data_IF_201032371678
#
_entry.id   IF_201032371678
#
_cell.length_a   1.000
_cell.length_b   1.000
_cell.length_c   1.000
_cell.angle_alpha   90.00
_cell.angle_beta   90.00
_cell.angle_gamma   90.00
#
_symmetry.space_group_name_H-M   'P 1'
#
loop_
_entity.id
_entity.type
_entity.pdbx_description
1 polymer ?
#
# COMPACT_ATOMS: atom_id res chain seq x y z
N UNK A 1 -24.67 27.53 22.62
CA UNK A 1 -22.61 28.32 22.61
C UNK A 1 -22.31 28.41 21.45
N UNK A 2 -22.53 29.56 20.96
CA UNK A 2 -21.41 30.10 19.56
C UNK A 2 -20.20 29.15 19.86
N UNK A 3 -19.62 28.00 18.94
CA UNK A 3 -18.36 27.92 18.52
C UNK A 3 -17.58 28.73 18.47
N UNK A 4 -16.55 29.15 19.19
CA UNK A 4 -15.92 30.55 18.59
C UNK A 4 -15.34 29.48 17.70
N UNK A 5 -15.12 30.39 16.24
CA UNK A 5 -14.37 30.43 14.91
C UNK A 5 -12.93 29.82 15.36
N UNK A 6 -12.46 28.98 15.11
CA UNK A 6 -11.17 28.84 15.30
C UNK A 6 -10.31 28.46 14.40
N UNK A 7 -9.31 29.65 14.16
CA UNK A 7 -8.54 29.90 12.98
C UNK A 7 -6.88 28.81 13.46
N UNK A 8 -6.42 28.40 12.73
CA UNK A 8 -4.91 27.61 13.07
C UNK A 8 -4.46 27.23 11.85
N UNK A 9 -2.86 26.72 11.85
CA UNK A 9 -2.08 26.12 10.79
C UNK A 9 -2.05 25.19 11.31
N UNK A 10 -2.38 24.25 10.04
CA UNK A 10 -2.11 22.41 10.24
C UNK A 10 -1.05 22.34 8.96
N UNK A 11 -0.44 21.29 9.00
CA UNK A 11 0.94 20.98 8.04
C UNK A 11 0.71 19.23 8.24
N UNK A 12 0.81 18.72 6.29
CA UNK A 12 0.97 17.45 6.16
C UNK A 12 1.80 17.36 5.57
N UNK A 13 2.34 16.21 5.42
CA UNK A 13 3.42 15.73 4.36
C UNK A 13 3.17 14.23 3.44
N UNK A 14 3.86 14.49 2.17
CA UNK A 14 3.87 13.41 1.72
C UNK A 14 5.21 13.25 0.96
N UNK A 15 5.84 11.61 0.89
CA UNK A 15 6.53 11.44 -0.30
C UNK A 15 6.15 10.75 -1.43
N UNK A 16 7.56 10.62 -2.54
CA UNK A 16 7.36 10.02 -3.44
C UNK A 16 7.84 8.21 -3.44
N UNK A 17 7.10 7.53 -4.49
CA UNK A 17 7.28 6.02 -4.60
C UNK A 17 8.85 5.80 -4.63
N UNK A 18 9.66 6.86 -4.91
CA UNK A 18 10.88 6.58 -5.08
C UNK A 18 11.78 6.73 -3.75
N UNK A 19 10.79 6.69 -2.40
CA UNK A 19 11.98 7.36 -1.08
C UNK A 19 12.07 5.69 -0.67
N UNK A 20 13.29 5.53 -0.01
CA UNK A 20 13.75 4.30 0.76
C UNK A 20 12.32 3.59 1.47
N UNK A 21 11.87 3.54 2.25
CA UNK A 21 10.83 3.61 2.91
C UNK A 21 9.48 2.88 2.27
N UNK A 22 9.22 3.71 1.02
CA UNK A 22 8.02 3.72 0.07
C UNK A 22 8.57 2.90 -0.72
N UNK A 23 10.32 2.01 -1.24
CA UNK A 23 10.52 1.13 -1.87
C UNK A 23 9.89 0.08 -1.44
N UNK A 24 10.64 0.28 0.17
CA UNK A 24 10.34 -1.19 1.10
C UNK A 24 8.93 -1.35 0.86
N UNK A 25 8.10 -0.23 1.36
CA UNK A 25 6.57 -0.87 1.49
C UNK A 25 6.05 -1.72 0.01
N UNK A 26 6.44 -1.00 -1.06
CA UNK A 26 6.08 -1.44 -2.03
C UNK A 26 6.96 -3.18 -2.52
N UNK A 27 8.12 -3.33 -1.90
CA UNK A 27 8.79 -4.66 -2.24
C UNK A 27 7.73 -5.42 -1.50
N UNK A 28 7.18 -5.08 -0.19
CA UNK A 28 6.34 -6.05 0.80
C UNK A 28 5.19 -6.22 0.21
N UNK A 29 4.61 -5.28 -0.62
CA UNK A 29 3.20 -5.43 -0.76
C UNK A 29 3.19 -6.21 -2.60
N UNK A 30 4.25 -6.15 -3.15
CA UNK A 30 4.73 -7.04 -4.16
C UNK A 30 4.98 -8.47 -4.01
N UNK A 31 5.57 -9.00 -2.70
CA UNK A 31 5.53 -10.19 -2.36
C UNK A 31 4.46 -10.58 -1.78
N UNK A 32 3.43 -9.66 -0.87
CA UNK A 32 1.71 -9.93 -0.80
C UNK A 32 1.10 -10.70 -1.90
N UNK A 33 1.22 -9.58 -2.86
CA UNK A 33 0.35 -9.88 -4.15
C UNK A 33 0.86 -11.06 -5.09
N UNK A 34 2.37 -11.27 -4.84
CA UNK A 34 2.71 -12.31 -5.98
C UNK A 34 1.75 -13.34 -5.19
N UNK A 35 1.56 -13.79 -3.59
CA UNK A 35 1.37 -15.01 -2.86
C UNK A 35 -0.75 -14.83 -3.62
N UNK A 36 -1.00 -13.67 -3.09
CA UNK A 36 -2.32 -13.86 -3.26
C UNK A 36 -3.08 -14.39 -4.54
N UNK A 37 -2.17 -13.75 -5.50
CA UNK A 37 -2.30 -14.31 -6.65
C UNK A 37 -2.65 -15.49 -7.01
N UNK A 38 -1.63 -16.25 -6.58
CA UNK A 38 -1.73 -17.75 -6.29
C UNK A 38 -2.50 -18.63 -5.69
N UNK A 39 -2.47 -18.10 -4.03
CA UNK A 39 -2.85 -18.44 -3.12
C UNK A 39 -3.67 -17.17 -2.27
N UNK A 40 -4.87 -17.29 -2.37
CA UNK A 40 -5.63 -16.45 -1.78
C UNK A 40 -5.73 -16.43 0.11
N UNK A 41 -5.76 -17.85 0.05
CA UNK A 41 -5.36 -18.34 1.88
C UNK A 41 -4.25 -17.60 2.09
N UNK A 42 -3.44 -17.32 1.51
CA UNK A 42 -1.99 -17.18 1.76
C UNK A 42 -1.46 -16.29 3.16
N UNK A 43 -0.94 -16.60 4.44
CA UNK A 43 -0.89 -15.49 5.51
C UNK A 43 0.96 -14.85 5.22
N UNK A 44 0.85 -13.87 5.26
CA UNK A 44 1.99 -12.86 4.68
C UNK A 44 2.30 -11.61 5.72
N UNK A 45 3.40 -11.86 6.50
CA UNK A 45 3.89 -10.77 7.11
C UNK A 45 5.41 -10.33 6.55
N UNK A 46 5.66 -9.90 5.63
CA UNK A 46 6.22 -9.41 4.96
C UNK A 46 7.27 -8.60 5.23
N UNK A 47 8.23 -8.04 5.36
CA UNK A 47 9.29 -7.01 5.73
C UNK A 47 10.46 -6.87 4.93
N UNK A 48 10.52 -5.29 4.51
CA UNK A 48 11.32 -5.23 3.93
C UNK A 48 12.57 -4.02 4.23
N UNK A 49 13.70 -4.29 4.41
CA UNK A 49 15.23 -2.80 4.28
C UNK A 49 15.41 -3.26 3.29
N UNK A 50 15.56 -1.81 3.02
CA UNK A 50 16.17 -1.46 1.63
C UNK A 50 17.71 -0.44 2.19
N UNK A 51 18.92 -0.66 1.80
CA UNK A 51 19.99 0.33 2.14
C UNK A 51 21.14 0.13 0.71
N UNK A 52 22.20 0.95 0.99
CA UNK A 52 23.04 1.22 -0.26
C UNK A 52 23.48 -0.64 -0.74
N UNK A 53 22.99 -1.10 -1.71
CA UNK A 53 23.38 -2.06 -2.80
C UNK A 53 22.63 -2.92 -2.27
N UNK A 54 21.37 -2.96 -0.98
CA UNK A 54 21.30 -4.34 -0.47
C UNK A 54 19.45 -4.40 -0.22
N UNK A 55 18.82 -5.30 -0.87
CA UNK A 55 17.43 -5.42 -0.60
C UNK A 55 16.87 -6.44 0.42
N UNK A 56 17.06 -6.80 1.69
CA UNK A 56 17.08 -7.73 2.45
C UNK A 56 14.73 -7.71 2.54
N UNK A 57 14.32 -8.95 2.18
CA UNK A 57 13.45 -9.14 2.66
C UNK A 57 13.19 -10.45 3.53
N UNK A 58 12.49 -9.98 4.55
CA UNK A 58 12.63 -11.26 5.67
C UNK A 58 10.66 -11.30 6.21
N UNK A 59 10.59 -12.42 7.20
CA UNK A 59 9.14 -12.11 7.67
C UNK A 59 8.42 -13.39 7.90
N UNK A 60 7.47 -13.83 7.75
CA UNK A 60 6.85 -14.67 7.98
C UNK A 60 5.79 -15.23 7.07
N UNK A 61 5.71 -15.91 6.04
CA UNK A 61 5.09 -16.68 5.02
C UNK A 61 4.46 -17.89 4.69
N UNK A 62 3.30 -18.00 4.99
CA UNK A 62 2.56 -19.46 5.19
C UNK A 62 2.06 -19.50 4.03
N UNK A 63 1.98 -20.19 3.01
CA UNK A 63 1.34 -20.37 1.73
C UNK A 63 1.70 -21.58 0.71
N UNK A 64 1.33 -21.96 -0.20
CA UNK A 64 1.15 -22.99 -1.47
C UNK A 64 1.69 -22.33 -2.62
N UNK A 65 1.77 -20.93 -2.68
CA UNK A 65 2.14 -20.12 -3.51
C UNK A 65 3.50 -20.41 -3.78
N UNK A 66 4.40 -20.91 -4.97
CA UNK A 66 6.09 -20.59 -4.96
C UNK A 66 6.41 -19.40 -5.99
N UNK A 67 7.07 -18.79 -4.39
CA UNK A 67 7.39 -17.43 -4.82
C UNK A 67 8.62 -17.42 -5.40
N UNK A 68 10.01 -17.05 -6.66
CA UNK A 68 10.55 -16.43 -7.07
C UNK A 68 10.96 -15.10 -6.33
N UNK A 69 10.91 -14.99 -5.12
CA UNK A 69 11.70 -13.55 -4.42
C UNK A 69 12.74 -12.96 -4.68
N UNK A 70 13.67 -13.62 -5.75
CA UNK A 70 14.53 -13.25 -6.35
C UNK A 70 13.74 -12.70 -8.11
N UNK A 71 13.12 -12.83 -8.32
CA UNK A 71 12.59 -12.41 -9.63
C UNK A 71 11.65 -10.76 -9.37
N UNK A 72 11.35 -10.62 -8.08
CA UNK A 72 10.88 -9.35 -7.17
C UNK A 72 11.77 -8.73 -7.13
N UNK A 73 13.45 -9.04 -6.96
CA UNK A 73 14.45 -7.97 -6.71
C UNK A 73 15.99 -8.58 -8.10
N UNK A 74 15.34 -9.07 -9.03
CA UNK A 74 16.71 -9.88 -9.61
C UNK A 74 17.26 -8.70 -10.62
N UNK A 75 16.60 -7.78 -11.02
CA UNK A 75 17.56 -6.92 -11.74
C UNK A 75 18.40 -5.99 -10.60
N UNK A 76 17.53 -5.76 -9.54
CA UNK A 76 18.28 -5.01 -8.27
C UNK A 76 19.42 -5.62 -7.62
N UNK A 77 19.46 -7.13 -7.58
CA UNK A 77 20.34 -8.08 -7.18
C UNK A 77 21.36 -8.20 -8.25
N UNK A 78 21.27 -8.05 -9.38
CA UNK A 78 21.99 -8.33 -10.57
C UNK A 78 23.10 -6.72 -10.88
N UNK A 79 22.17 -5.86 -10.69
CA UNK A 79 23.13 -4.17 -10.49
C UNK A 79 23.63 -4.54 -9.41
N UNK A 80 23.51 -4.73 -8.29
CA UNK A 80 25.00 -5.09 -7.19
C UNK A 80 25.84 -5.90 -7.03
N UNK A 81 25.70 -7.38 -7.89
CA UNK A 81 26.34 -8.49 -8.35
C UNK A 81 26.96 -7.94 -9.17
N UNK A 82 27.11 -7.19 -10.30
CA UNK A 82 28.10 -6.50 -11.52
C UNK A 82 29.00 -5.69 -11.26
N UNK A 83 28.23 -4.57 -9.89
CA UNK A 83 28.85 -3.44 -9.57
C UNK A 83 29.93 -3.69 -8.81
N UNK A 84 29.68 -5.14 -7.28
CA UNK A 84 30.60 -5.39 -6.74
C UNK A 84 31.77 -6.20 -7.09
N UNK A 85 31.61 -6.78 -8.44
CA UNK A 85 32.67 -8.02 -9.13
C UNK A 85 33.55 -6.66 -10.06
N UNK A 86 33.00 -5.10 -9.83
CA UNK A 86 34.28 -4.78 -10.75
C UNK A 86 33.93 -4.58 -12.58
N UNK A 87 32.43 -4.98 -13.01
CA UNK A 87 32.32 -5.48 -14.09
C UNK A 87 31.85 -4.46 -15.05
N UNK A 88 30.70 -3.39 -13.86
CA UNK A 88 30.75 -1.83 -14.29
C UNK A 88 30.99 -1.29 -13.46
N UNK A 89 32.22 -0.59 -13.17
CA UNK A 89 33.00 0.06 -12.27
C UNK A 89 32.21 1.16 -12.01
N UNK A 90 31.76 1.96 -12.93
CA UNK A 90 30.92 3.19 -12.89
C UNK A 90 29.90 3.01 -12.32
N UNK A 91 29.03 2.25 -11.82
CA UNK A 91 28.06 2.00 -10.62
C UNK A 91 28.49 2.41 -9.35
N UNK A 92 27.49 2.97 -8.60
CA UNK A 92 27.13 3.42 -7.27
C UNK A 92 26.01 2.90 -7.02
N UNK A 93 26.00 2.14 -5.38
CA UNK A 93 24.86 1.46 -4.65
C UNK A 93 23.44 1.53 -4.97
N UNK A 94 23.03 2.31 -5.04
CA UNK A 94 21.76 2.89 -5.89
C UNK A 94 21.21 2.55 -6.77
N UNK A 95 20.37 1.83 -6.83
CA UNK A 95 19.66 0.98 -7.94
C UNK A 95 18.41 0.78 -7.98
N UNK A 96 17.54 0.98 -8.97
CA UNK A 96 15.91 0.89 -8.85
C UNK A 96 15.18 -0.36 -10.15
N UNK A 97 14.76 -0.54 -10.16
CA UNK A 97 14.53 -1.71 -11.03
C UNK A 97 12.48 -1.53 -11.18
N UNK A 98 11.80 -1.47 -12.51
CA UNK A 98 10.14 -1.41 -12.64
C UNK A 98 10.08 -2.63 -14.05
N UNK A 99 9.74 -3.49 -13.74
CA UNK A 99 8.74 -4.35 -15.02
C UNK A 99 7.89 -4.75 -15.53
N UNK A 100 6.96 -4.20 -16.86
CA UNK A 100 5.83 -4.48 -16.47
C UNK A 100 6.14 -5.60 -17.61
N UNK A 101 4.97 -6.73 -17.29
CA UNK A 101 4.63 -7.60 -17.84
C UNK A 101 3.11 -7.97 -18.67
N UNK A 102 3.05 -8.00 -20.20
CA UNK A 102 1.98 -8.13 -20.41
C UNK A 102 1.40 -9.78 -20.49
N UNK A 103 0.20 -10.31 -20.09
CA UNK A 103 -0.51 -11.21 -19.69
C UNK A 103 -1.35 -11.82 -20.88
N UNK A 104 -1.39 -12.88 -21.49
CA UNK A 104 -2.47 -13.66 -22.10
C UNK A 104 -2.91 -15.12 -21.52
N UNK A 105 -4.02 -15.15 -21.01
CA UNK A 105 -4.89 -16.14 -20.89
C UNK A 105 -4.59 -16.64 -19.25
N UNK A 106 -4.05 -15.48 -18.53
CA UNK A 106 -3.47 -15.36 -17.27
C UNK A 106 -2.17 -16.05 -17.30
N UNK A 107 -1.22 -16.17 -18.44
CA UNK A 107 0.31 -16.54 -18.36
C UNK A 107 0.92 -15.34 -18.69
N UNK A 108 2.15 -15.20 -17.82
CA UNK A 108 3.27 -13.83 -18.88
C UNK A 108 3.67 -14.67 -20.25
N UNK A 109 3.06 -13.81 -21.28
CA UNK A 109 3.34 -13.77 -22.55
C UNK A 109 4.53 -12.96 -22.91
N UNK A 110 4.99 -11.70 -22.39
CA UNK A 110 5.99 -11.00 -22.84
C UNK A 110 6.55 -10.08 -21.94
N UNK A 111 8.03 -9.07 -21.86
CA UNK A 111 7.99 -8.34 -20.68
C UNK A 111 7.60 -6.83 -22.04
N UNK A 112 6.89 -6.01 -21.49
CA UNK A 112 6.54 -4.80 -22.28
C UNK A 112 7.47 -4.04 -22.15
N UNK A 113 7.83 -3.29 -20.53
CA UNK A 113 8.68 -2.09 -20.50
C UNK A 113 9.73 -2.68 -19.05
N UNK A 114 11.03 -2.30 -19.55
CA UNK A 114 11.82 -2.34 -18.13
C UNK A 114 12.49 -1.49 -18.09
N UNK A 115 11.99 -0.90 -16.53
CA UNK A 115 12.71 0.80 -16.25
C UNK A 115 13.77 0.18 -15.00
N UNK A 116 14.96 0.71 -15.30
CA UNK A 116 16.28 1.00 -14.51
C UNK A 116 16.89 1.79 -14.29
N UNK A 117 16.58 2.74 -13.29
CA UNK A 117 17.04 3.90 -12.65
C UNK A 117 18.81 3.43 -11.66
N UNK A 118 19.62 3.67 -12.00
CA UNK A 118 21.07 3.32 -11.39
C UNK A 118 21.69 4.51 -10.96
N UNK A 119 22.18 4.51 -9.83
CA UNK A 119 23.07 5.69 -9.84
C UNK A 119 25.02 5.37 -10.13
N UNK A 120 24.96 6.27 -10.70
CA UNK A 120 26.61 6.22 -11.18
C UNK A 120 27.53 7.41 -11.13
N UNK A 121 28.70 6.97 -11.39
CA UNK A 121 30.14 7.91 -11.40
C UNK A 121 29.29 8.92 -12.63
N UNK A 122 29.98 10.51 -12.03
CA UNK A 122 29.63 11.50 -13.37
C UNK A 122 30.84 11.18 -14.15
N UNK A 123 31.17 10.18 -14.38
CA UNK A 123 32.11 10.12 -15.68
C UNK A 123 32.03 9.08 -16.64
N UNK A 124 30.70 8.50 -16.24
CA UNK A 124 29.61 7.76 -17.87
C UNK A 124 28.69 8.04 -18.57
N UNK A 125 28.92 8.01 -19.27
CA UNK A 125 27.53 8.51 -20.53
C UNK A 125 26.54 7.55 -20.26
N UNK A 126 25.64 8.71 -20.63
CA UNK A 126 23.67 7.81 -20.59
C UNK A 126 24.28 6.59 -21.58
N UNK A 127 24.53 6.83 -22.62
CA UNK A 127 24.74 5.65 -24.08
C UNK A 127 24.96 4.63 -23.43
N UNK A 128 26.33 4.53 -22.55
CA UNK A 128 27.38 3.14 -22.08
C UNK A 128 26.38 2.73 -20.86
N UNK A 129 25.80 3.95 -19.96
CA UNK A 129 24.84 3.05 -18.81
C UNK A 129 23.75 2.14 -19.48
N UNK A 130 23.24 2.95 -20.38
CA UNK A 130 21.83 2.52 -20.82
C UNK A 130 22.67 0.74 -21.96
N UNK A 131 23.17 0.92 -22.36
CA UNK A 131 23.70 -0.69 -23.23
C UNK A 131 24.70 -1.15 -22.20
N UNK A 132 25.25 -0.80 -21.07
CA UNK A 132 25.83 -1.87 -19.98
C UNK A 132 24.74 -2.27 -19.36
N UNK A 133 23.34 -1.57 -18.73
CA UNK A 133 22.80 -2.31 -18.34
C UNK A 133 21.44 -2.93 -19.08
N UNK A 134 21.53 -3.02 -20.11
CA UNK A 134 20.43 -3.75 -21.01
C UNK A 134 21.12 -5.24 -21.02
N UNK A 135 22.42 -5.18 -20.97
CA UNK A 135 23.10 -6.63 -21.88
C UNK A 135 23.69 -7.02 -20.58
N UNK A 136 24.16 -6.37 -19.28
CA UNK A 136 24.69 -7.07 -17.89
C UNK A 136 23.85 -7.30 -16.84
N UNK A 137 22.61 -6.53 -16.92
CA UNK A 137 21.80 -6.69 -16.00
C UNK A 137 20.52 -7.30 -16.45
N UNK A 138 19.77 -6.29 -17.85
CA UNK A 138 18.39 -6.98 -17.81
C UNK A 138 18.28 -8.46 -18.63
N UNK A 139 19.59 -8.65 -19.77
CA UNK A 139 19.65 -9.49 -20.49
C UNK A 139 19.74 -11.07 -19.85
N UNK A 140 20.91 -10.59 -18.49
CA UNK A 140 21.07 -12.40 -17.59
C UNK A 140 20.08 -12.16 -17.30
N UNK A 141 19.33 -11.86 -16.52
CA UNK A 141 18.09 -11.72 -15.43
C UNK A 141 16.47 -12.16 -16.06
N UNK A 142 16.49 -11.29 -17.81
CA UNK A 142 15.07 -11.88 -17.94
C UNK A 142 15.02 -12.75 -18.99
N UNK A 143 14.65 -14.14 -19.09
CA UNK A 143 14.56 -15.28 -20.27
C UNK A 143 14.49 -14.20 -21.63
N UNK A 144 15.09 -14.57 -22.20
CA UNK A 144 15.08 -14.07 -23.87
C UNK A 144 14.17 -14.91 -24.41
N UNK A 145 13.00 -15.65 -23.67
CA UNK A 145 11.76 -16.11 -24.69
C UNK A 145 10.75 -14.50 -23.87
N UNK A 146 10.89 -14.02 -23.38
CA UNK A 146 10.29 -13.38 -22.57
C UNK A 146 10.82 -11.99 -22.85
N UNK A 147 11.49 -11.75 -24.02
CA UNK A 147 12.05 -10.32 -24.37
C UNK A 147 11.74 -10.44 -25.88
N UNK A 148 11.28 -9.10 -26.26
CA UNK A 148 10.84 -9.07 -28.13
C UNK A 148 11.70 -7.82 -28.34
N UNK A 149 11.24 -7.74 -29.85
CA UNK A 149 11.65 -6.30 -30.41
C UNK A 149 10.60 -5.08 -30.13
N UNK A 150 9.78 -5.45 -29.51
CA UNK A 150 8.69 -4.64 -28.85
C UNK A 150 8.95 -4.24 -27.23
N UNK A 151 9.83 -5.15 -26.78
CA UNK A 151 10.05 -4.68 -25.27
C UNK A 151 10.94 -2.73 -25.08
N UNK A 152 10.35 -2.34 -24.16
CA UNK A 152 11.00 -1.12 -24.13
C UNK A 152 11.89 -1.10 -23.16
N UNK A 153 13.21 -0.22 -22.56
CA UNK A 153 14.17 -0.56 -22.05
C UNK A 153 14.20 1.35 -21.63
N UNK A 154 13.65 1.35 -20.28
CA UNK A 154 14.11 3.06 -19.78
C UNK A 154 15.38 2.71 -18.72
N UNK A 155 16.65 3.16 -19.33
CA UNK A 155 17.31 3.56 -18.59
C UNK A 155 17.84 4.73 -17.81
N UNK A 156 17.28 4.99 -16.63
CA UNK A 156 18.12 6.14 -16.12
C UNK A 156 17.09 7.26 -16.98
N UNK A 157 15.48 7.43 -16.97
CA UNK A 157 14.98 8.30 -17.88
C UNK A 157 14.92 9.98 -17.67
N UNK A 158 15.15 10.21 -16.53
CA UNK A 158 15.30 11.27 -15.80
C UNK A 158 16.88 11.60 -16.20
N UNK A 159 17.27 11.43 -16.80
CA UNK A 159 18.86 11.51 -16.94
C UNK A 159 20.12 11.53 -15.77
N UNK A 160 21.15 12.14 -15.36
CA UNK A 160 22.30 11.76 -14.52
C UNK A 160 21.69 11.72 -13.05
N UNK A 161 21.58 10.50 -12.62
CA UNK A 161 21.15 10.00 -11.41
C UNK A 161 22.81 9.91 -10.61
N UNK A 162 23.65 11.20 -10.08
CA UNK A 162 24.37 11.46 -9.51
C UNK A 162 24.27 10.90 -7.76
N UNK A 163 23.18 11.77 -6.82
CA UNK A 163 22.84 12.01 -5.88
C UNK A 163 21.45 11.25 -5.41
N UNK A 164 20.88 10.05 -4.89
CA UNK A 164 19.57 10.15 -4.53
C UNK A 164 19.15 8.94 -3.87
N UNK A 165 18.49 8.22 -3.31
CA UNK A 165 17.79 7.14 -2.55
C UNK A 165 18.50 6.83 -1.75
N UNK A 166 18.71 5.19 -1.04
CA UNK A 166 19.42 4.45 0.12
C UNK A 166 20.78 5.12 0.39
N UNK A 167 21.40 5.75 -0.10
CA UNK A 167 22.67 6.67 0.07
C UNK A 167 22.58 7.29 1.07
N UNK A 168 21.84 8.04 1.48
CA UNK A 168 21.64 9.29 2.28
C UNK A 168 20.77 8.39 3.86
N UNK A 169 19.57 7.38 3.75
CA UNK A 169 18.36 7.07 4.72
C UNK A 169 18.32 5.47 4.21
N UNK A 170 18.15 4.77 5.09
CA UNK A 170 17.55 3.23 4.81
C UNK A 170 16.29 3.60 4.85
N UNK A 171 15.90 2.71 3.91
CA UNK A 171 14.43 2.32 3.84
C UNK A 171 13.81 0.79 4.60
N UNK A 172 12.92 1.25 5.07
CA UNK A 172 12.17 0.02 6.25
C UNK A 172 10.58 0.18 6.03
N UNK A 173 9.87 -0.93 5.64
CA UNK A 173 8.26 -1.05 5.59
C UNK A 173 8.03 -0.56 6.69
N UNK A 174 6.64 0.05 6.52
CA UNK A 174 5.92 0.62 7.56
C UNK A 174 6.47 2.04 8.37
N UNK A 175 7.29 2.64 7.77
CA UNK A 175 7.65 4.01 8.79
C UNK A 175 7.30 5.13 7.42
N UNK A 176 6.15 4.77 7.51
CA UNK A 176 5.48 6.15 6.29
C UNK A 176 3.80 5.84 6.90
N UNK A 177 3.99 4.99 7.95
CA UNK A 177 2.02 5.23 8.67
C UNK A 177 1.13 6.41 8.48
N UNK A 178 1.81 7.52 8.45
CA UNK A 178 1.07 8.87 8.81
C UNK A 178 0.86 9.34 7.66
N UNK A 179 1.83 9.40 6.14
CA UNK A 179 1.63 9.24 5.02
C UNK A 179 0.91 8.16 4.58
N UNK A 180 0.61 7.10 4.95
CA UNK A 180 -0.10 6.18 4.07
C UNK A 180 -1.96 6.54 4.45
N UNK A 181 -2.02 7.46 5.30
CA UNK A 181 -3.44 7.46 6.05
C UNK A 181 -3.95 8.88 6.00
N UNK A 182 -3.72 9.81 7.25
CA UNK A 182 -4.44 11.45 7.07
C UNK A 182 -3.83 12.04 7.68
N UNK A 183 -2.25 12.25 7.67
CA UNK A 183 -1.39 13.48 7.16
C UNK A 183 -1.51 13.89 8.89
N UNK A 184 -1.73 13.11 9.62
CA UNK A 184 -1.77 13.59 11.29
C UNK A 184 -3.23 14.28 11.55
N UNK A 185 -4.10 14.29 10.42
CA UNK A 185 -5.13 15.17 10.64
C UNK A 185 -6.29 13.98 11.77
N UNK A 186 -6.20 13.07 11.93
CA UNK A 186 -6.75 11.71 12.25
C UNK A 186 -5.80 10.90 13.19
N UNK A 187 -6.44 9.92 14.42
CA UNK A 187 -5.58 9.37 15.40
C UNK A 187 -5.09 8.26 14.63
N UNK A 188 -3.87 7.77 14.80
CA UNK A 188 -3.37 6.21 14.48
C UNK A 188 -3.10 5.51 15.30
N UNK A 189 -3.39 4.13 14.65
CA UNK A 189 -3.77 3.19 16.34
C UNK A 189 -1.85 2.48 16.34
N UNK A 190 -0.83 2.85 14.92
CA UNK A 190 0.94 2.49 15.17
C UNK A 190 0.78 1.16 14.06
N UNK A 191 0.11 0.34 13.66
CA UNK A 191 0.28 -0.85 12.79
C UNK A 191 0.31 -0.31 11.52
N UNK A 192 1.30 -0.69 10.89
CA UNK A 192 1.64 -0.70 9.35
C UNK A 192 0.71 -1.62 8.80
N UNK A 193 1.03 -0.90 7.26
CA UNK A 193 -0.16 -1.78 6.35
C UNK A 193 0.73 -2.70 5.04
N UNK A 194 1.62 -2.15 4.55
CA UNK A 194 2.19 -3.00 3.78
C UNK A 194 3.03 -3.90 4.42
N UNK A 195 3.17 -5.32 3.64
CA UNK A 195 3.26 -7.02 3.39
C UNK A 195 2.76 -7.12 4.65
N UNK A 196 0.97 -6.89 5.13
CA UNK A 196 0.00 -7.53 5.89
C UNK A 196 -0.92 -7.92 4.96
N UNK A 197 -0.68 -9.75 4.80
CA UNK A 197 -2.25 -10.11 4.74
C UNK A 197 -3.54 -9.68 5.48
N UNK A 198 -4.45 -9.69 4.61
CA UNK A 198 -6.04 -9.48 5.01
C UNK A 198 -6.35 -9.45 6.49
N UNK A 199 -5.54 -10.99 7.67
CA UNK A 199 -6.08 -11.16 8.36
C UNK A 199 -5.45 -10.73 9.50
N UNK A 200 -4.54 -9.84 9.08
CA UNK A 200 -3.73 -8.83 10.01
C UNK A 200 -4.63 -7.61 10.37
N UNK A 201 -5.21 -7.51 11.30
CA UNK A 201 -6.55 -6.34 11.72
C UNK A 201 -5.25 -4.90 11.29
N UNK A 202 -4.21 -4.99 11.62
CA UNK A 202 -4.00 -3.41 11.77
C UNK A 202 -3.82 -2.76 10.06
N UNK A 203 -4.39 -3.76 9.10
CA UNK A 203 -4.63 -3.47 7.54
C UNK A 203 -5.84 -3.52 7.73
N UNK A 204 -6.69 -4.36 7.64
CA UNK A 204 -8.06 -4.70 7.28
C UNK A 204 -9.34 -3.88 8.15
N UNK A 205 -8.89 -3.91 9.60
CA UNK A 205 -9.94 -2.74 10.17
C UNK A 205 -9.31 -1.60 9.92
N UNK A 206 -8.10 -0.97 9.89
CA UNK A 206 -7.81 0.21 9.34
C UNK A 206 -8.59 0.71 8.00
N UNK A 207 -9.03 -0.31 7.37
CA UNK A 207 -9.37 -0.03 5.86
C UNK A 207 -11.43 -0.13 6.30
N UNK A 208 -11.48 -0.98 7.01
CA UNK A 208 -12.88 -0.91 7.68
C UNK A 208 -13.45 0.11 8.18
N UNK A 209 -12.36 0.67 8.72
CA UNK A 209 -12.11 2.30 9.58
C UNK A 209 -12.59 3.15 9.05
N UNK A 210 -11.80 3.00 7.83
CA UNK A 210 -11.90 4.43 6.65
C UNK A 210 -13.61 3.76 5.97
N UNK A 211 -13.61 2.67 5.44
CA UNK A 211 -15.17 2.24 4.91
C UNK A 211 -16.34 2.77 5.68
N UNK A 212 -16.32 3.02 7.19
CA UNK A 212 -17.65 3.08 7.64
C UNK A 212 -17.51 4.78 7.94
N UNK A 213 -16.11 5.45 8.06
CA UNK A 213 -16.49 6.81 8.36
C UNK A 213 -16.94 7.80 7.19
N UNK A 214 -16.24 6.89 5.63
CA UNK A 214 -16.75 7.25 4.48
C UNK A 214 -18.34 7.31 4.35
N UNK A 215 -18.74 6.14 4.46
CA UNK A 215 -20.17 5.78 4.27
C UNK A 215 -21.03 6.72 5.60
N UNK A 216 -20.81 7.00 7.04
CA UNK A 216 -20.91 7.87 7.59
C UNK A 216 -21.37 9.13 7.10
N UNK A 217 -20.26 9.58 6.80
CA UNK A 217 -20.12 10.61 5.95
C UNK A 217 -21.17 10.97 4.62
N UNK A 218 -20.78 9.93 3.74
CA UNK A 218 -21.54 10.38 2.44
C UNK A 218 -23.04 9.77 2.67
N UNK A 219 -23.80 9.68 3.74
CA UNK A 219 -24.90 9.39 4.34
C UNK A 219 -25.58 10.75 4.61
N UNK A 220 -24.85 11.79 4.50
CA UNK A 220 -25.58 13.01 5.42
C UNK A 220 -25.30 12.51 6.75
N UNK A 221 -25.12 11.64 7.66
CA UNK A 221 -25.22 11.62 9.01
C UNK A 221 -24.29 12.68 9.86
N UNK A 222 -23.65 12.78 9.15
CA UNK A 222 -22.24 13.62 9.91
C UNK A 222 -21.22 14.89 8.85
N UNK A 223 -20.27 15.56 8.77
CA UNK A 223 -19.57 16.16 8.03
C UNK A 223 -18.19 16.08 8.10
N UNK A 224 -18.12 15.20 9.59
CA UNK A 224 -17.30 14.87 9.58
C UNK A 224 -16.80 13.10 10.60
N UNK A 225 -15.87 12.18 10.45
CA UNK A 225 -16.50 11.33 11.61
C UNK A 225 -15.37 10.91 11.79
N UNK A 226 -14.54 10.20 12.74
CA UNK A 226 -13.59 9.36 13.34
C UNK A 226 -13.82 8.15 13.76
N UNK A 227 -13.50 7.18 13.50
CA UNK A 227 -13.67 5.72 13.72
C UNK A 227 -12.61 5.53 14.48
N UNK A 228 -13.02 4.67 15.52
CA UNK A 228 -11.65 3.78 16.39
C UNK A 228 -12.43 2.06 16.31
N UNK A 229 -11.61 1.33 15.98
CA UNK A 229 -11.56 0.00 16.26
C UNK A 229 -10.70 -0.81 16.71
N UNK A 230 -10.48 -1.50 18.02
CA UNK A 230 -9.80 -2.28 18.87
C UNK A 230 -10.11 -3.54 19.17
N UNK A 231 -8.58 -4.96 19.11
CA UNK A 231 -8.91 -6.30 19.03
C UNK A 231 -8.28 -6.71 20.21
N UNK A 232 -8.39 -7.52 20.67
CA UNK A 232 -7.76 -8.81 21.42
C UNK A 232 -7.20 -9.79 21.17
N UNK A 233 -6.17 -9.90 20.92
CA UNK A 233 -5.30 -11.72 20.41
C UNK A 233 -6.49 -12.94 20.63
N UNK A 234 -6.46 -13.28 19.41
CA UNK A 234 -7.48 -14.22 19.68
C UNK A 234 -9.16 -14.42 19.61
N UNK A 235 -9.58 -13.04 19.98
CA UNK A 235 -11.12 -12.51 19.83
C UNK A 235 -11.31 -11.91 18.75
N UNK A 236 -12.31 -12.48 18.07
CA UNK A 236 -12.88 -11.94 16.68
C UNK A 236 -13.93 -11.06 16.61
N UNK A 237 -14.56 -10.75 17.75
CA UNK A 237 -15.22 -9.32 17.69
C UNK A 237 -14.06 -8.19 18.69
N UNK A 238 -14.26 -6.63 18.02
CA UNK A 238 -13.84 -5.69 18.75
C UNK A 238 -13.90 -5.48 19.85
N UNK A 239 -13.37 -5.14 20.72
CA UNK A 239 -13.37 -4.78 22.01
C UNK A 239 -13.28 -3.61 22.43
N UNK A 240 -13.37 -2.30 21.26
CA UNK A 240 -13.97 -1.48 21.40
C UNK A 240 -14.26 -0.86 20.10
N UNK A 241 -15.43 -0.43 19.59
CA UNK A 241 -15.73 0.73 18.87
C UNK A 241 -16.27 1.79 19.17
N UNK A 242 -15.97 2.85 18.29
CA UNK A 242 -15.98 3.48 18.82
C UNK A 242 -16.62 4.83 17.99
N UNK A 243 -17.31 5.63 17.47
CA UNK A 243 -17.46 7.03 16.88
C UNK A 243 -17.34 8.18 16.93
N UNK A 244 -16.69 9.40 16.65
CA UNK A 244 -16.37 10.38 17.05
C UNK A 244 -16.71 11.54 15.79
N UNK A 245 -18.06 12.46 15.97
CA UNK A 245 -18.38 13.32 14.90
C UNK A 245 -17.85 14.87 15.19
N UNK A 246 -16.99 14.87 16.13
CA UNK A 246 -16.56 16.65 16.48
C UNK A 246 -17.56 17.16 16.55
N UNK A 247 -19.17 17.19 16.93
CA UNK A 247 -20.24 17.73 16.98
C UNK A 247 -20.94 18.12 15.75
N UNK A 248 -20.56 17.23 14.92
CA UNK A 248 -20.72 17.40 13.08
C UNK A 248 -22.03 16.27 13.03
N UNK A 249 -22.33 15.74 13.77
CA UNK A 249 -23.36 14.62 13.82
C UNK A 249 -24.80 15.23 13.85
N UNK A 250 -25.84 14.24 13.00
CA UNK A 250 -27.47 15.06 13.07
C UNK A 250 -27.74 14.11 14.14
N UNK A 251 -27.13 12.99 14.51
CA UNK A 251 -27.77 11.82 15.93
C UNK A 251 -26.65 11.52 16.83
N UNK A 252 -26.84 11.12 17.92
CA UNK A 252 -25.81 11.10 19.08
C UNK A 252 -24.81 10.02 18.02
N UNK A 253 -23.49 10.59 18.67
CA UNK A 253 -22.19 9.07 18.57
C UNK A 253 -22.58 8.01 18.82
N UNK A 254 -23.33 7.74 19.92
CA UNK A 254 -23.67 6.48 20.77
C UNK A 254 -24.68 5.79 19.73
N UNK A 255 -25.77 6.65 19.29
CA UNK A 255 -26.14 5.81 18.00
C UNK A 255 -25.59 5.61 17.11
N UNK A 256 -24.75 6.59 16.83
CA UNK A 256 -24.08 6.19 15.27
C UNK A 256 -23.29 5.03 15.67
N UNK A 257 -22.60 4.76 16.82
CA UNK A 257 -21.50 3.64 17.15
C UNK A 257 -22.54 2.26 17.41
N UNK A 258 -23.95 2.26 17.87
CA UNK A 258 -24.98 1.21 17.29
C UNK A 258 -25.07 0.97 16.06
N UNK A 259 -25.65 1.96 15.08
CA UNK A 259 -25.93 1.71 13.44
C UNK A 259 -24.53 1.01 12.79
N UNK A 260 -23.47 1.79 13.46
CA UNK A 260 -21.91 0.88 12.35
C UNK A 260 -21.92 -0.79 13.21
N UNK A 261 -22.10 -0.85 14.75
CA UNK A 261 -22.33 -2.48 14.95
C UNK A 261 -23.83 -3.38 14.03
N UNK A 262 -24.38 -2.42 13.80
CA UNK A 262 -25.80 -3.15 13.17
C UNK A 262 -25.38 -3.72 11.95
N UNK A 263 -24.54 -2.92 10.93
CA UNK A 263 -24.98 -2.64 9.62
C UNK A 263 -23.24 -3.05 8.59
N UNK A 264 -22.19 -3.39 9.71
CA UNK A 264 -21.09 -3.61 9.01
C UNK A 264 -20.84 -5.11 10.02
N UNK A 265 -19.98 -5.73 9.03
CA UNK A 265 -19.58 -6.88 9.90
C UNK A 265 -18.05 -6.30 10.25
N UNK A 266 -17.59 -6.12 11.53
CA UNK A 266 -16.40 -5.53 12.81
C UNK A 266 -15.05 -7.03 12.36
N UNK A 267 -15.70 -8.49 12.58
CA UNK A 267 -14.76 -9.68 12.64
C UNK A 267 -13.79 -9.29 11.65
N UNK A 268 -12.71 -9.68 11.69
CA UNK A 268 -11.51 -10.21 10.71
C UNK A 268 -11.99 -10.73 9.24
N UNK A 269 -12.63 -11.95 9.85
CA UNK A 269 -13.62 -12.91 8.65
C UNK A 269 -14.39 -11.70 7.99
N UNK A 270 -15.75 -11.04 8.17
CA UNK A 270 -16.37 -10.28 8.43
C UNK A 270 -15.86 -9.31 7.13
N UNK A 271 -14.62 -8.31 7.89
CA UNK A 271 -14.03 -7.50 7.06
C UNK A 271 -13.56 -8.30 5.81
N UNK A 272 -12.90 -8.98 5.69
CA UNK A 272 -12.06 -9.62 4.36
C UNK A 272 -13.32 -9.42 3.41
N UNK A 273 -13.77 -10.33 3.70
CA UNK A 273 -15.62 -11.06 2.80
C UNK A 273 -15.87 -9.79 2.01
N UNK A 274 -16.48 -8.69 2.96
CA UNK A 274 -17.47 -7.32 3.32
C UNK A 274 -16.68 -6.75 2.01
N UNK A 275 -15.09 -6.62 2.28
CA UNK A 275 -14.54 -5.63 1.36
C UNK A 275 -13.23 -5.91 0.19
N UNK A 276 -13.35 -7.41 0.11
CA UNK A 276 -13.16 -8.53 -1.08
C UNK A 276 -11.89 -8.60 -0.87
N UNK A 277 -11.18 -8.88 0.31
CA UNK A 277 -9.35 -8.29 0.79
C UNK A 277 -8.76 -9.29 -0.21
N UNK A 278 -8.86 -10.76 -0.74
CA UNK A 278 -8.32 -11.73 -1.04
C UNK A 278 -7.83 -11.75 -2.34
N UNK A 279 -7.58 -10.23 -2.67
CA UNK A 279 -6.81 -10.44 -4.33
C UNK A 279 -5.53 -9.88 -4.13
N UNK A 280 -4.98 -9.86 -5.04
CA UNK A 280 -3.70 -8.86 -5.58
C UNK A 280 -3.70 -7.46 -5.83
N UNK A 281 -4.10 -6.35 -4.93
CA UNK A 281 -4.25 -5.16 -4.92
C UNK A 281 -3.71 -4.24 -4.30
N UNK A 282 -2.53 -4.51 -3.21
CA UNK A 282 -2.27 -4.04 -2.34
C UNK A 282 -0.63 -3.26 -2.88
N UNK A 283 -0.03 -3.86 -4.21
CA UNK A 283 1.19 -3.00 -4.44
C UNK A 283 0.60 -1.95 -4.69
N UNK A 284 -0.54 -1.29 -5.31
CA UNK A 284 -0.79 0.18 -5.49
C UNK A 284 -0.93 1.06 -4.53
N UNK A 285 -1.31 0.35 -3.31
CA UNK A 285 -1.28 1.08 -1.65
C UNK A 285 -0.34 1.51 -1.41
N UNK A 286 0.72 0.93 -1.77
CA UNK A 286 2.17 1.68 -0.89
C UNK A 286 2.56 2.46 -0.91
N UNK A 287 2.22 3.47 -2.10
CA UNK A 287 2.98 4.80 -2.13
C UNK A 287 1.30 5.57 -2.55
N UNK A 288 1.30 7.10 -2.60
CA UNK A 288 0.40 7.98 -2.48
C UNK A 288 -1.08 7.91 -1.94
N UNK A 289 -1.12 7.15 -0.33
CA UNK A 289 -1.40 7.05 0.33
C UNK A 289 -2.45 5.63 0.15
N UNK A 290 -2.91 5.06 1.32
CA UNK A 290 -4.45 4.35 0.85
C UNK A 290 -5.38 4.36 0.66
N UNK A 291 -5.71 5.38 1.45
CA UNK A 291 -6.98 6.40 1.38
C UNK A 291 -7.49 7.66 0.31
N UNK A 292 -8.62 7.93 0.58
CA UNK A 292 -8.89 9.12 -1.15
C UNK A 292 -9.15 9.09 -2.49
N UNK A 293 -9.00 7.85 -2.44
CA UNK A 293 -8.14 7.56 -3.91
C UNK A 293 -9.67 6.69 -4.68
N UNK A 294 -9.73 6.49 -5.65
CA UNK A 294 -10.97 6.37 -6.98
C UNK A 294 -10.85 4.94 -7.93
N UNK A 295 -9.88 4.54 -6.83
CA UNK A 295 -9.38 2.96 -8.34
C UNK A 295 -10.31 1.73 -8.11
N UNK A 296 -11.00 1.42 -8.61
CA UNK A 296 -12.08 0.04 -8.40
C UNK A 296 -11.79 -0.79 -7.39
N UNK A 297 -10.14 -1.20 -7.65
CA UNK A 297 -9.60 -2.33 -6.61
C UNK A 297 -9.84 -1.59 -5.28
N UNK A 298 -9.99 -0.82 -4.90
CA UNK A 298 -10.13 -0.48 -3.40
C UNK A 298 -11.32 0.02 -2.75
N UNK A 299 -11.81 -1.43 -2.47
CA UNK A 299 -13.15 -1.31 -2.00
C UNK A 299 -13.97 -1.02 -1.05
N UNK A 300 -12.75 -0.46 0.01
CA UNK A 300 -12.75 0.78 1.03
C UNK A 300 -13.32 1.90 0.75
N UNK A 301 -13.48 2.08 -0.50
CA UNK A 301 -13.50 3.92 -0.74
C UNK A 301 -14.83 3.79 -1.56
N UNK A 302 -15.90 2.29 -0.99
CA UNK A 302 -16.87 2.96 -1.61
C UNK A 302 -17.72 3.41 -0.45
N UNK A 303 -18.51 3.86 -1.28
CA UNK A 303 -19.78 4.44 -0.26
C UNK A 303 -21.58 4.07 -0.17
N UNK A 304 -21.28 2.57 -0.90
CA UNK A 304 -22.63 2.40 -1.03
C UNK A 304 -23.59 1.54 0.45
N UNK A 305 -22.91 1.65 1.71
CA UNK A 305 -23.86 1.54 2.84
C UNK A 305 -24.33 2.51 3.26
N UNK A 306 -24.42 3.97 2.63
CA UNK A 306 -24.51 5.44 3.25
C UNK A 306 -26.27 5.50 3.15
N UNK A 307 -26.98 4.58 1.91
CA UNK A 307 -28.44 4.55 2.19
C UNK A 307 -28.66 4.02 3.04
N UNK A 308 -28.30 2.78 3.31
CA UNK A 308 -28.77 1.62 4.38
C UNK A 308 -28.90 2.80 6.02
N UNK A 309 -27.54 3.07 5.84
CA UNK A 309 -27.17 4.48 7.25
C UNK A 309 -28.79 5.11 7.70
N UNK A 310 -28.37 6.19 6.14
CA UNK A 310 -29.89 7.06 6.51
C UNK A 310 -30.67 6.12 7.02
N UNK A 311 -31.44 5.40 6.32
CA UNK A 311 -32.77 4.99 6.54
C UNK A 311 -32.95 3.97 7.88
N UNK A 312 -32.04 3.62 8.64
CA UNK A 312 -31.93 3.33 9.76
C UNK A 312 -31.55 4.43 10.83
N UNK A 313 -30.97 5.37 10.43
CA UNK A 313 -31.28 6.21 11.49
C UNK A 313 -32.56 7.10 11.37
N UNK A 314 -33.36 6.82 10.53
CA UNK A 314 -34.44 7.62 9.97
C UNK A 314 -35.66 7.13 10.54
N UNK A 315 -35.60 5.60 10.95
CA UNK A 315 -36.56 4.68 11.87
C UNK A 315 -36.54 4.84 13.28
N UNK A 316 -35.06 5.05 13.74
CA UNK A 316 -34.99 5.02 14.88
C UNK A 316 -35.36 6.73 15.80
N UNK A 317 -35.25 7.31 14.58
CA UNK A 317 -35.65 8.84 15.16
C UNK A 317 -37.18 8.80 15.58
N UNK A 318 -37.89 8.35 14.27
CA UNK A 318 -39.60 8.17 14.55
C UNK A 318 -40.04 6.92 16.26
N UNK A 319 -38.98 6.20 16.44
CA UNK A 319 -39.71 5.49 17.45
C UNK A 319 -39.48 6.53 18.98
N UNK A 320 -37.92 6.96 18.68
CA UNK A 320 -37.91 8.07 20.22
C UNK A 320 -38.92 9.10 20.15
N UNK A 321 -39.64 9.97 18.63
CA UNK A 321 -40.44 10.77 18.79
C UNK A 321 -41.76 10.65 18.97
N UNK A 322 -41.94 8.89 19.34
CA UNK A 322 -43.28 8.46 19.65
C UNK A 322 -43.69 7.47 21.25
N UNK A 323 -42.65 8.35 21.68
CA UNK A 323 -42.22 7.77 23.23
C UNK A 323 -42.93 9.48 24.09
#
# INVERSE_FOLDING_TARGET
MSQKKRNFLFTSESVTEGHPDKIADQISDAVLDAVLSQDAMGRVACETLVTTGLAMVAGEITTSAVLDYSEIVKLVRRLAEVRKAGHLPFLRPDGKSQVTVEYVDDRPARVDCVVISTQHSDSVSNREIHESIVKEVIQHVVPPTLLDSRTKFHINPTGRFVVGGPMGDAGLTGRKIIVDTYGGYSRHGGGALSGKDPTKVDRSACYMARYVAKNLVASGLARRAEVQLAYAIGVAEPVSVMVDTFETGMIPDEQMTDLVRALFSLTPRGIIESLDLRRPIYRRTAAYGHFGRSEPTFTWERSDKAEALRKAAAVRGAEVGAR
#
